data_IF_063787544471
#
_entry.id   IF_063787544471
#
_cell.length_a   1.000
_cell.length_b   1.000
_cell.length_c   1.000
_cell.angle_alpha   90.00
_cell.angle_beta   90.00
_cell.angle_gamma   90.00
#
_symmetry.space_group_name_H-M   'P 1'
#
loop_
_entity.id
_entity.type
_entity.pdbx_description
1 polymer ?
#
# COMPACT_ATOMS: atom_id res chain seq x y z
N UNK A 1 -10.01 4.78 16.92
CA UNK A 1 -10.12 3.59 16.92
C UNK A 1 -9.20 3.34 15.71
N UNK A 2 -8.69 2.04 16.23
CA UNK A 2 -7.09 1.66 15.27
C UNK A 2 -8.04 0.84 13.86
N UNK A 3 -6.84 1.05 12.79
CA UNK A 3 -7.28 0.57 11.46
C UNK A 3 -6.44 -0.68 11.58
N UNK A 4 -7.42 -2.11 11.33
CA UNK A 4 -6.72 -3.25 10.98
C UNK A 4 -6.37 -3.34 9.54
N UNK A 5 -5.26 -4.55 9.98
CA UNK A 5 -4.92 -5.00 7.67
C UNK A 5 -4.78 -6.54 8.21
N UNK A 6 -5.14 -7.13 7.72
CA UNK A 6 -5.19 -8.99 7.58
C UNK A 6 -4.85 -8.94 6.52
N UNK A 7 -3.50 -9.85 6.32
CA UNK A 7 -2.86 -10.37 4.53
C UNK A 7 -2.79 -11.50 4.84
N UNK A 8 -3.74 -12.02 3.80
CA UNK A 8 -3.48 -13.37 3.42
C UNK A 8 -2.32 -13.58 2.61
N UNK A 9 -1.76 -14.44 2.93
CA UNK A 9 -0.19 -14.62 1.60
C UNK A 9 -0.07 -16.72 2.03
N UNK A 10 0.80 -16.96 1.15
CA UNK A 10 1.48 -18.36 1.28
C UNK A 10 2.92 -18.53 1.59
N UNK A 11 3.46 -16.87 1.37
CA UNK A 11 4.65 -16.95 1.68
C UNK A 11 4.90 -15.48 3.11
N UNK A 12 4.62 -15.98 4.66
CA UNK A 12 4.59 -15.19 4.89
C UNK A 12 5.70 -14.18 5.54
N UNK A 13 6.99 -14.85 5.61
CA UNK A 13 8.08 -14.80 5.81
C UNK A 13 8.50 -13.28 5.05
N UNK A 14 8.33 -13.41 3.71
CA UNK A 14 8.70 -11.75 3.07
C UNK A 14 7.51 -10.72 3.32
N UNK A 15 7.06 -10.78 4.71
CA UNK A 15 6.19 -9.67 5.07
C UNK A 15 6.75 -8.99 6.68
N UNK A 16 7.39 -9.80 7.16
CA UNK A 16 8.28 -10.48 8.46
C UNK A 16 9.04 -8.63 8.41
N UNK A 17 9.76 -8.52 7.49
CA UNK A 17 10.67 -6.92 7.71
C UNK A 17 10.05 -5.96 7.48
N UNK A 18 9.21 -5.58 6.60
CA UNK A 18 8.70 -4.48 5.56
C UNK A 18 7.63 -3.60 6.91
N UNK A 19 7.01 -5.06 7.62
CA UNK A 19 5.43 -4.40 8.73
C UNK A 19 5.93 -4.19 9.61
N UNK A 20 7.49 -4.32 10.14
CA UNK A 20 7.58 -4.50 11.35
C UNK A 20 8.74 -3.41 11.94
N UNK A 21 9.40 -2.75 10.62
CA UNK A 21 9.94 -1.49 10.65
C UNK A 21 9.62 0.04 10.57
N UNK A 22 10.30 0.66 10.76
CA UNK A 22 10.37 1.99 10.76
C UNK A 22 8.91 2.89 11.16
N UNK A 23 7.94 3.59 10.20
CA UNK A 23 6.81 4.17 10.48
C UNK A 23 5.74 2.76 10.73
N UNK A 24 5.55 1.65 9.78
CA UNK A 24 4.82 0.71 10.14
C UNK A 24 4.90 0.37 11.33
N UNK A 25 5.93 -0.13 12.12
CA UNK A 25 6.13 -0.77 13.36
C UNK A 25 5.84 0.40 14.54
N UNK A 26 5.93 1.37 14.77
CA UNK A 26 5.80 2.57 15.63
C UNK A 26 4.40 2.95 15.27
N UNK A 27 3.64 2.70 14.25
CA UNK A 27 1.93 3.09 14.36
C UNK A 27 1.82 1.92 14.82
N UNK A 28 2.19 0.71 14.98
CA UNK A 28 1.22 -0.55 15.48
C UNK A 28 1.79 -0.19 16.81
N UNK A 29 2.76 0.31 17.43
CA UNK A 29 3.24 0.13 18.88
C UNK A 29 2.38 1.01 19.72
N UNK A 30 2.16 2.28 18.70
CA UNK A 30 1.34 3.36 19.22
C UNK A 30 -0.68 3.12 19.30
N UNK A 31 -0.57 2.15 18.76
CA UNK A 31 -2.06 1.54 18.33
C UNK A 31 -3.05 2.06 17.45
N UNK A 32 -2.14 2.69 16.41
CA UNK A 32 -2.90 3.54 15.23
C UNK A 32 -3.11 2.65 14.45
N UNK A 33 -2.62 1.19 14.11
CA UNK A 33 -2.90 0.37 13.17
C UNK A 33 -2.63 -1.17 13.59
N UNK A 34 -3.27 -2.19 13.28
CA UNK A 34 -3.07 -2.84 13.69
C UNK A 34 -2.96 -4.27 12.25
N UNK A 35 -1.84 -4.84 12.15
CA UNK A 35 -1.12 -4.97 11.01
C UNK A 35 -1.34 -7.14 11.31
N UNK A 36 -1.70 -7.96 10.59
CA UNK A 36 -1.50 -9.57 10.87
C UNK A 36 -1.60 -9.86 9.66
N UNK A 37 -0.57 -11.31 10.19
CA UNK A 37 -0.19 -11.87 8.57
C UNK A 37 -0.44 -13.21 8.60
N UNK A 38 -1.40 -13.80 7.92
CA UNK A 38 -2.03 -14.83 7.90
C UNK A 38 -1.50 -15.98 6.91
N UNK A 39 -1.12 -17.09 7.70
CA UNK A 39 -0.03 -17.98 6.12
C UNK A 39 -1.32 -19.19 6.11
N UNK A 40 -1.59 -18.88 4.40
CA UNK A 40 -2.90 -19.66 3.87
C UNK A 40 -2.78 -21.10 4.51
N UNK A 41 -1.77 -21.43 4.56
CA UNK A 41 -1.44 -22.96 4.77
C UNK A 41 -1.89 -23.52 6.01
N UNK A 42 -2.46 -22.61 6.85
CA UNK A 42 -3.01 -23.20 8.34
C UNK A 42 -4.40 -23.24 8.13
N UNK A 43 -5.49 -23.12 6.87
CA UNK A 43 -6.34 -23.32 6.51
C UNK A 43 -6.43 -24.30 5.41
N UNK A 44 -6.00 -25.53 5.73
CA UNK A 44 -5.48 -26.64 4.78
C UNK A 44 -6.22 -27.43 5.39
N UNK A 45 -6.60 -28.33 5.42
CA UNK A 45 -7.08 -29.58 5.58
C UNK A 45 -6.42 -30.98 5.71
N UNK A 46 -5.41 -31.05 4.48
CA UNK A 46 -4.52 -31.83 3.82
C UNK A 46 -3.21 -31.88 5.08
N UNK A 47 -2.78 -33.22 5.40
CA UNK A 47 -1.34 -33.11 6.07
C UNK A 47 -0.10 -32.43 5.43
N UNK A 48 -0.44 -32.04 3.96
CA UNK A 48 1.38 -31.64 3.47
C UNK A 48 0.95 -30.29 2.94
N UNK A 49 -0.48 -29.86 3.67
CA UNK A 49 -0.96 -28.19 3.83
C UNK A 49 -0.75 -27.58 2.88
N UNK A 50 -1.40 -28.39 1.07
CA UNK A 50 -1.44 -28.09 0.02
C UNK A 50 -2.44 -26.99 -0.42
N UNK A 51 -1.81 -25.55 -1.03
CA UNK A 51 -2.75 -24.41 -1.05
C UNK A 51 -3.05 -23.77 -2.43
N UNK A 52 -2.32 -24.92 -3.60
CA UNK A 52 -2.29 -24.77 -4.94
C UNK A 52 -2.53 -26.22 -5.43
N UNK A 53 -3.00 -25.99 -6.60
CA UNK A 53 -3.14 -27.54 -7.35
C UNK A 53 -3.21 -26.84 -9.16
N UNK A 54 -3.24 -28.04 -10.08
CA UNK A 54 -3.43 -27.76 -11.47
C UNK A 54 -4.42 -27.00 -11.76
N UNK A 55 -4.37 -26.07 -12.86
CA UNK A 55 -5.53 -25.28 -13.52
C UNK A 55 -6.51 -26.24 -14.22
N UNK A 56 -7.86 -26.22 -14.14
CA UNK A 56 -8.56 -26.60 -15.19
C UNK A 56 -8.47 -26.78 -16.84
N UNK A 57 -8.33 -27.26 -17.97
CA UNK A 57 -7.81 -26.92 -19.06
C UNK A 57 -6.88 -27.24 -19.48
N UNK A 58 -6.23 -27.53 -18.52
CA UNK A 58 -4.40 -28.34 -19.05
C UNK A 58 -3.73 -27.43 -19.37
N UNK A 59 -3.78 -25.65 -18.68
CA UNK A 59 -2.71 -24.84 -18.49
C UNK A 59 -1.23 -25.21 -17.79
N UNK A 60 -0.25 -24.85 -18.13
CA UNK A 60 0.71 -24.98 -17.19
C UNK A 60 1.15 -24.11 -16.18
N UNK A 61 1.99 -24.39 -15.06
CA UNK A 61 1.56 -23.95 -13.84
C UNK A 61 0.70 -24.35 -12.78
N UNK A 62 0.17 -23.58 -11.44
CA UNK A 62 -0.33 -24.12 -10.51
C UNK A 62 -1.14 -22.63 -10.39
N UNK A 63 -2.24 -23.29 -9.89
CA UNK A 63 -3.51 -21.93 -9.13
C UNK A 63 -3.60 -22.01 -7.69
N UNK A 64 -3.48 -20.82 -7.11
CA UNK A 64 -3.62 -21.17 -5.64
C UNK A 64 -5.68 -21.34 -5.32
N UNK A 65 -5.81 -22.32 -4.41
CA UNK A 65 -7.05 -23.56 -4.42
C UNK A 65 -7.76 -22.42 -3.65
N UNK A 66 -9.34 -22.19 -3.82
CA UNK A 66 -10.38 -21.50 -3.24
C UNK A 66 -10.65 -22.07 -2.25
N UNK A 67 -10.80 -23.61 -1.37
CA UNK A 67 -11.02 -23.94 0.26
C UNK A 67 -9.90 -23.23 1.16
N UNK A 68 -8.88 -23.03 0.84
CA UNK A 68 -8.29 -22.35 1.87
C UNK A 68 -7.88 -20.87 1.84
N UNK A 69 -8.23 -20.07 0.38
CA UNK A 69 -8.44 -18.95 0.87
C UNK A 69 -10.21 -18.21 1.49
N UNK A 70 -11.39 -19.45 0.77
CA UNK A 70 -12.56 -19.16 1.39
C UNK A 70 -12.61 -19.18 2.71
N UNK A 71 -12.13 -20.41 3.44
CA UNK A 71 -12.18 -20.91 4.95
C UNK A 71 -11.12 -19.72 5.89
N UNK A 72 -10.30 -19.05 5.24
CA UNK A 72 -9.22 -18.14 6.10
C UNK A 72 -10.56 -16.65 6.03
N UNK A 73 -10.71 -16.47 4.95
CA UNK A 73 -11.53 -14.87 4.83
C UNK A 73 -13.17 -15.87 5.66
N UNK A 74 -13.14 -16.24 5.88
CA UNK A 74 -14.96 -16.63 6.71
C UNK A 74 -14.93 -17.17 7.76
N UNK A 75 -13.21 -17.51 8.08
CA UNK A 75 -12.86 -17.35 9.55
C UNK A 75 -12.20 -16.01 10.27
N UNK A 76 -11.90 -14.85 9.33
CA UNK A 76 -11.76 -13.56 9.44
C UNK A 76 -13.22 -12.78 9.87
N UNK A 77 -14.43 -12.78 9.08
CA UNK A 77 -15.15 -12.22 8.80
C UNK A 77 -16.28 -12.55 9.90
N UNK A 78 -15.58 -14.01 10.50
CA UNK A 78 -16.49 -14.36 12.10
C UNK A 78 -16.20 -13.82 13.02
N UNK A 79 -15.46 -13.14 12.66
CA UNK A 79 -14.58 -12.44 14.47
C UNK A 79 -15.28 -10.90 14.14
N UNK A 80 -15.21 -10.23 12.43
CA UNK A 80 -15.36 -8.96 12.86
C UNK A 80 -15.92 -8.46 11.28
N UNK A 81 -16.67 -7.49 10.76
CA UNK A 81 -17.01 -6.83 9.63
C UNK A 81 -15.98 -6.20 8.92
N UNK A 82 -15.69 -6.42 7.79
CA UNK A 82 -14.79 -5.85 6.94
C UNK A 82 -15.23 -5.03 5.84
N UNK A 83 -14.21 -3.89 5.96
CA UNK A 83 -15.10 -2.93 4.50
C UNK A 83 -14.76 -3.48 3.23
N UNK A 84 -13.36 -3.78 2.72
CA UNK A 84 -12.90 -3.97 1.82
C UNK A 84 -12.07 -5.70 2.01
N UNK A 85 -12.36 -6.64 0.77
CA UNK A 85 -11.28 -7.61 0.58
C UNK A 85 -10.71 -7.34 -0.99
N UNK A 86 -9.35 -6.94 -0.82
CA UNK A 86 -8.26 -6.43 -1.62
C UNK A 86 -8.05 -7.81 -2.32
N UNK A 87 -7.30 -8.05 -3.55
CA UNK A 87 -6.73 -8.90 -4.23
C UNK A 87 -5.76 -7.96 -4.88
N UNK A 88 -4.54 -8.46 -4.70
CA UNK A 88 -3.28 -7.80 -5.31
C UNK A 88 -3.02 -8.33 -6.82
N UNK A 89 -3.34 -8.02 -7.64
CA UNK A 89 -3.28 -8.16 -9.35
C UNK A 89 -2.79 -7.85 -10.23
N UNK A 90 -2.05 -7.78 -11.30
CA UNK A 90 -1.21 -6.98 -12.26
C UNK A 90 -2.34 -6.52 -12.58
N UNK A 91 -3.68 -7.00 -13.05
CA UNK A 91 -4.70 -6.79 -13.86
C UNK A 91 -6.53 -5.83 -13.01
N UNK A 92 -5.60 -5.23 -11.66
CA UNK A 92 -6.52 -4.41 -11.11
C UNK A 92 -6.38 -3.06 -11.27
N UNK A 93 -7.27 -2.73 -10.69
CA UNK A 93 -7.31 -0.79 -10.49
C UNK A 93 -5.75 -0.28 -10.29
N UNK A 94 -5.43 0.39 -11.04
CA UNK A 94 -3.74 1.19 -11.07
C UNK A 94 -4.08 2.12 -9.07
N UNK A 95 -3.35 1.50 -8.14
CA UNK A 95 -3.17 2.28 -6.96
C UNK A 95 -2.52 3.68 -7.43
N UNK A 96 -2.91 4.60 -6.37
CA UNK A 96 -2.44 5.97 -6.45
C UNK A 96 -3.02 6.55 -5.15
N UNK A 97 -1.81 7.65 -4.81
CA UNK A 97 -2.52 8.12 -3.50
C UNK A 97 -4.12 8.47 -2.65
N UNK A 98 -5.00 9.04 -4.05
CA UNK A 98 -6.67 9.21 -3.94
C UNK A 98 -6.73 7.42 -3.24
N UNK A 99 -6.51 6.36 -3.68
CA UNK A 99 -6.72 4.99 -3.42
C UNK A 99 -6.42 5.23 -2.18
N UNK A 100 -4.97 5.85 -1.82
CA UNK A 100 -4.45 5.16 -0.31
C UNK A 100 -5.21 5.88 0.69
N UNK A 101 -5.75 7.16 0.17
CA UNK A 101 -6.35 8.82 0.79
C UNK A 101 -8.00 7.70 1.66
N UNK A 102 -8.64 7.11 0.67
CA UNK A 102 -10.18 6.33 0.35
C UNK A 102 -9.91 5.02 1.47
N UNK A 103 -8.79 4.28 1.00
CA UNK A 103 -8.87 2.89 2.21
C UNK A 103 -7.70 3.63 4.00
N UNK A 104 -7.58 4.50 3.67
CA UNK A 104 -7.06 5.01 5.19
C UNK A 104 -8.17 5.75 6.08
N UNK A 105 -9.15 5.81 5.21
CA UNK A 105 -10.46 6.00 6.27
C UNK A 105 -11.28 4.57 6.65
N UNK A 106 -11.23 3.56 6.20
CA UNK A 106 -11.57 2.56 6.51
C UNK A 106 -11.27 2.04 7.71
N UNK A 107 -11.75 1.30 8.54
CA UNK A 107 -11.99 0.45 9.92
C UNK A 107 -10.93 -1.02 9.95
N UNK A 108 -11.15 -1.98 8.80
CA UNK A 108 -11.04 -3.42 8.76
C UNK A 108 -10.90 -3.44 7.33
N UNK A 109 -9.51 -4.01 6.92
CA UNK A 109 -9.57 -4.40 5.62
C UNK A 109 -8.56 -5.98 5.45
N UNK A 110 -8.77 -6.77 4.52
CA UNK A 110 -8.20 -7.91 4.14
C UNK A 110 -7.24 -7.46 2.71
N UNK A 111 -6.22 -8.12 2.94
CA UNK A 111 -5.25 -7.98 1.65
C UNK A 111 -5.23 -9.58 1.26
N UNK A 112 -5.43 -9.78 0.22
CA UNK A 112 -5.32 -11.55 -0.54
C UNK A 112 -4.07 -10.82 -1.51
N UNK A 113 -3.14 -11.57 -0.94
CA UNK A 113 -1.90 -11.58 -2.19
C UNK A 113 -1.93 -12.50 -2.90
N UNK A 114 -2.07 -12.39 -4.01
CA UNK A 114 -1.84 -13.59 -5.37
C UNK A 114 0.07 -14.11 -5.53
N UNK A 115 -0.29 -15.55 -6.03
CA UNK A 115 0.91 -16.35 -5.93
C UNK A 115 0.99 -17.06 -7.22
N UNK A 116 1.66 -18.35 -7.45
CA UNK A 116 1.92 -19.02 -8.64
C UNK A 116 0.83 -18.38 -9.81
N UNK A 117 0.61 -18.88 -11.04
CA UNK A 117 0.09 -18.62 -12.12
C UNK A 117 -1.47 -17.27 -12.15
N UNK A 118 -1.39 -17.60 -10.52
CA UNK A 118 -2.82 -17.25 -10.26
C UNK A 118 -3.87 -17.37 -9.00
N UNK A 119 -4.77 -17.23 -8.91
CA UNK A 119 -6.05 -17.83 -7.67
C UNK A 119 -6.89 -17.77 -8.46
N UNK A 120 -7.81 -18.92 -8.19
CA UNK A 120 -8.93 -19.62 -8.34
C UNK A 120 -9.83 -19.00 -8.43
N UNK A 121 -10.70 -18.73 -9.80
CA UNK A 121 -11.47 -17.10 -10.36
C UNK A 121 -12.72 -16.73 -9.63
N UNK A 122 -12.97 -18.02 -8.87
CA UNK A 122 -14.46 -18.21 -8.28
C UNK A 122 -13.96 -17.13 -7.10
N UNK A 123 -13.02 -17.09 -6.62
CA UNK A 123 -12.22 -16.47 -5.79
C UNK A 123 -12.73 -14.36 -5.73
N UNK A 124 -12.29 -14.50 -7.04
CA UNK A 124 -12.31 -12.75 -7.66
C UNK A 124 -14.03 -12.52 -7.44
N UNK A 125 -14.76 -13.70 -8.10
CA UNK A 125 -16.16 -13.20 -8.33
C UNK A 125 -17.06 -13.19 -6.84
N UNK A 126 -16.09 -13.61 -5.93
CA UNK A 126 -17.51 -14.49 -5.09
C UNK A 126 -16.86 -13.56 -3.82
N UNK A 127 -15.40 -13.39 -3.64
CA UNK A 127 -15.01 -12.91 -2.43
C UNK A 127 -14.25 -11.70 -2.04
N UNK A 128 -13.73 -11.38 -3.50
CA UNK A 128 -12.88 -10.55 -3.52
C UNK A 128 -13.54 -8.97 -3.48
N UNK A 129 -13.80 -7.81 -3.02
CA UNK A 129 -14.62 -6.56 -3.25
C UNK A 129 -13.81 -5.66 -3.94
N UNK A 130 -12.50 -5.52 -4.35
CA UNK A 130 -11.31 -4.85 -5.14
C UNK A 130 -9.84 -5.75 -5.42
N UNK A 131 -9.90 -5.10 -6.75
CA UNK A 131 -8.76 -5.99 -7.00
C UNK A 131 -7.54 -4.61 -7.79
N UNK A 132 -6.92 -4.60 -7.42
CA UNK A 132 -5.54 -3.29 -6.75
C UNK A 132 -4.23 -3.88 -7.71
N UNK A 133 -3.85 -2.94 -8.75
CA UNK A 133 -2.18 -2.99 -9.35
C UNK A 133 -1.86 -2.08 -9.09
N UNK A 134 0.15 -2.52 -8.22
CA UNK A 134 0.34 -0.93 -8.19
C UNK A 134 1.42 -1.32 -9.23
N UNK A 135 1.33 -1.10 -10.55
CA UNK A 135 1.86 -0.87 -11.68
C UNK A 135 1.78 -1.97 -12.51
N UNK A 136 2.07 -1.68 -14.11
CA UNK A 136 1.81 -2.54 -15.37
C UNK A 136 3.27 -3.34 -15.33
N UNK A 137 3.58 -4.26 -14.56
CA UNK A 137 4.56 -4.93 -14.52
C UNK A 137 4.22 -6.09 -13.71
N UNK A 138 4.49 -7.28 -13.36
CA UNK A 138 4.48 -8.72 -12.73
C UNK A 138 5.66 -9.36 -12.06
N UNK A 139 4.69 -9.19 -10.38
CA UNK A 139 5.62 -9.52 -9.67
C UNK A 139 5.54 -11.43 -9.38
N UNK A 140 6.64 -12.16 -8.94
CA UNK A 140 6.72 -13.05 -8.40
C UNK A 140 5.48 -13.35 -7.16
N UNK A 141 4.88 -12.62 -6.64
CA UNK A 141 3.86 -12.51 -5.53
C UNK A 141 2.91 -11.02 -5.19
N UNK A 142 1.94 -11.09 -4.63
CA UNK A 142 1.18 -9.76 -4.44
C UNK A 142 1.84 -9.30 -2.62
N UNK A 143 2.35 -10.25 -2.24
CA UNK A 143 3.43 -9.35 -0.55
C UNK A 143 3.95 -7.97 -1.24
N UNK A 144 4.62 -7.82 -2.10
CA UNK A 144 5.12 -6.72 -1.81
C UNK A 144 4.61 -5.12 -2.45
N UNK A 145 2.99 -5.69 -3.09
CA UNK A 145 2.32 -4.82 -3.81
C UNK A 145 1.55 -4.79 -2.20
N UNK A 146 1.18 -6.33 -1.49
CA UNK A 146 -0.08 -5.67 0.14
C UNK A 146 1.73 -4.43 0.93
N UNK A 147 2.56 -4.95 0.65
CA UNK A 147 3.62 -3.70 1.46
C UNK A 147 3.65 -2.65 1.69
N UNK A 148 3.17 -2.13 0.46
CA UNK A 148 3.36 -0.96 -0.75
C UNK A 148 1.69 -0.25 0.08
N UNK A 149 0.71 -0.88 0.02
CA UNK A 149 -0.69 -0.17 0.11
C UNK A 149 -0.73 -0.08 2.09
N UNK A 150 0.00 -1.38 2.44
CA UNK A 150 -0.04 -0.95 3.61
C UNK A 150 0.76 -0.08 4.23
N UNK A 151 1.77 0.43 3.95
CA UNK A 151 2.61 1.54 4.21
C UNK A 151 1.90 2.59 3.71
N UNK A 152 1.45 2.85 2.73
CA UNK A 152 0.65 4.01 1.96
C UNK A 152 -0.09 4.51 2.64
N UNK A 153 -1.20 3.30 3.04
CA UNK A 153 -2.70 3.74 3.83
C UNK A 153 -1.91 4.18 5.04
N UNK A 154 -0.86 3.25 5.99
CA UNK A 154 -0.90 3.61 7.53
C UNK A 154 0.07 5.14 7.63
N UNK A 155 0.85 5.03 6.91
CA UNK A 155 1.56 6.72 7.20
C UNK A 155 0.47 8.08 7.04
N UNK A 156 -0.48 7.82 6.51
CA UNK A 156 -1.89 9.30 6.28
C UNK A 156 -2.84 8.72 7.71
N UNK A 157 -2.78 7.31 8.54
CA UNK A 157 -3.50 7.94 9.36
C UNK A 157 -3.07 8.77 10.65
N UNK A 158 -4.06 9.56 10.99
CA UNK A 158 -3.78 10.43 12.19
C UNK A 158 -3.09 10.27 13.13
N UNK A 159 -1.38 10.57 13.50
CA UNK A 159 -1.07 10.51 14.69
C UNK A 159 0.44 9.15 14.71
N UNK A 160 0.02 8.71 13.02
CA UNK A 160 0.88 7.52 12.83
C UNK A 160 2.39 7.40 12.13
N UNK A 161 2.56 9.29 11.86
CA UNK A 161 3.71 10.03 11.44
C UNK A 161 3.75 10.89 12.52
N UNK A 162 4.75 11.47 13.48
CA UNK A 162 5.11 12.06 14.05
C UNK A 162 4.58 13.76 14.15
N UNK A 163 4.93 14.00 12.33
CA UNK A 163 4.33 15.36 12.08
C UNK A 163 3.39 14.97 11.19
N UNK A 164 2.17 15.59 11.80
CA UNK A 164 0.86 15.59 10.68
C UNK A 164 1.03 16.17 9.44
N UNK A 165 1.76 17.46 9.51
CA UNK A 165 1.54 18.92 8.53
C UNK A 165 2.62 18.20 7.25
N UNK A 166 3.55 16.92 7.69
CA UNK A 166 3.93 16.13 6.60
C UNK A 166 3.67 15.53 5.67
N UNK A 167 2.59 14.89 6.75
CA UNK A 167 1.41 14.10 4.96
C UNK A 167 0.76 14.94 4.58
N UNK A 168 0.17 16.62 4.85
CA UNK A 168 -0.46 17.10 3.97
C UNK A 168 0.11 17.94 3.03
N UNK A 169 1.72 17.97 3.31
CA UNK A 169 2.44 18.37 2.55
C UNK A 169 3.52 17.42 0.90
N UNK A 170 2.83 16.08 1.59
CA UNK A 170 3.44 15.28 0.18
C UNK A 170 2.83 15.20 -1.26
N UNK A 171 3.54 14.54 -2.18
CA UNK A 171 3.36 14.81 -3.20
C UNK A 171 1.80 14.07 -3.65
N UNK A 172 1.06 14.65 -4.52
CA UNK A 172 -0.08 13.87 -5.00
C UNK A 172 -1.87 14.60 -4.00
N UNK A 173 -1.43 15.21 -3.12
CA UNK A 173 -2.44 15.24 -1.99
C UNK A 173 -3.13 16.23 -3.20
N UNK A 174 -2.69 17.21 -3.90
CA UNK A 174 -3.29 18.29 -4.45
C UNK A 174 -2.94 18.08 -5.91
N UNK A 175 -2.74 16.90 -6.69
CA UNK A 175 -2.49 16.55 -7.89
C UNK A 175 -1.35 17.43 -8.34
N UNK A 176 -0.42 17.42 -7.15
CA UNK A 176 1.25 18.16 -7.20
C UNK A 176 2.05 17.46 -6.64
N UNK A 177 3.52 17.43 -7.66
CA UNK A 177 4.05 17.53 -7.18
C UNK A 177 5.41 18.19 -5.86
N UNK A 178 5.60 17.19 -4.75
CA UNK A 178 6.21 18.56 -4.01
C UNK A 178 7.14 19.70 -4.61
N UNK A 179 7.70 20.71 -3.92
CA UNK A 179 8.23 21.84 -3.84
C UNK A 179 9.85 20.76 -3.52
N UNK A 180 11.02 21.52 -4.63
CA UNK A 180 12.32 21.15 -4.16
C UNK A 180 12.37 21.27 -2.82
N UNK A 181 13.16 20.55 -1.85
CA UNK A 181 13.67 20.52 -0.48
C UNK A 181 15.14 20.29 -0.50
N UNK A 182 15.96 21.48 0.65
CA UNK A 182 17.28 21.57 0.82
C UNK A 182 17.01 20.90 1.98
N UNK A 183 18.96 20.94 2.23
CA UNK A 183 19.21 20.97 3.80
C UNK A 183 20.56 21.40 3.70
N UNK A 184 20.82 21.34 4.93
CA UNK A 184 22.44 22.14 5.42
C UNK A 184 23.55 21.08 4.75
N UNK A 185 24.26 21.72 4.25
CA UNK A 185 24.79 23.41 4.27
C UNK A 185 24.28 23.93 3.49
N UNK A 186 24.23 25.19 3.68
CA UNK A 186 23.40 26.46 2.57
C UNK A 186 24.04 26.50 1.28
N UNK A 187 25.43 26.23 1.18
CA UNK A 187 26.54 25.53 -0.09
C UNK A 187 27.80 24.60 0.05
N UNK A 188 27.37 23.51 -1.22
CA UNK A 188 27.98 22.45 -0.97
C UNK A 188 28.71 22.65 -2.31
N UNK A 189 30.19 22.55 -2.63
CA UNK A 189 30.88 22.48 -4.15
C UNK A 189 29.90 23.19 -4.86
N UNK A 190 29.98 24.88 -4.50
CA UNK A 190 29.35 25.86 -5.33
C UNK A 190 27.85 25.47 -5.57
N UNK A 191 27.03 24.81 -5.22
CA UNK A 191 25.83 24.20 -5.30
C UNK A 191 24.62 25.31 -3.93
N UNK A 192 24.33 25.94 -4.29
CA UNK A 192 23.53 26.80 -3.49
C UNK A 192 21.89 26.78 -3.12
N UNK A 193 21.52 26.32 -1.77
CA UNK A 193 20.32 27.07 -1.42
C UNK A 193 19.85 27.95 -1.60
N UNK A 194 18.51 28.07 -2.77
CA UNK A 194 18.13 29.34 -3.38
C UNK A 194 17.77 30.10 -2.15
N UNK A 195 18.20 31.53 -1.86
CA UNK A 195 18.23 32.73 -0.78
C UNK A 195 17.05 33.03 -0.26
N UNK A 196 15.80 32.34 -1.50
CA UNK A 196 14.44 32.68 -0.72
C UNK A 196 14.48 31.74 0.89
N UNK A 197 14.71 30.65 0.61
CA UNK A 197 14.21 29.80 1.36
C UNK A 197 15.14 29.80 2.95
N UNK A 198 16.86 30.42 2.85
CA UNK A 198 16.92 31.45 3.77
C UNK A 198 16.62 32.73 4.47
N UNK A 199 15.74 33.50 3.67
CA UNK A 199 15.17 34.67 3.75
C UNK A 199 14.47 34.50 5.48
N UNK A 200 14.42 33.90 5.67
CA UNK A 200 13.14 33.50 6.96
C UNK A 200 11.70 34.29 6.78
N UNK A 201 11.25 35.10 5.35
CA UNK A 201 10.09 35.20 4.67
C UNK A 201 9.21 34.10 4.67
N UNK A 202 8.50 33.61 5.32
CA UNK A 202 7.34 32.90 5.31
C UNK A 202 6.17 32.71 3.90
N UNK A 203 6.31 33.85 3.81
CA UNK A 203 4.71 34.05 2.70
C UNK A 203 5.92 33.92 1.39
N UNK A 204 7.01 34.45 1.03
CA UNK A 204 7.77 34.30 0.18
C UNK A 204 8.26 32.93 -0.19
N UNK A 205 8.48 32.39 0.88
CA UNK A 205 8.80 30.83 0.87
C UNK A 205 7.50 29.71 0.37
N UNK A 206 6.78 30.25 1.08
CA UNK A 206 5.49 29.58 0.48
C UNK A 206 5.15 29.69 -1.18
N UNK A 207 5.49 30.87 -1.76
CA UNK A 207 4.81 31.39 -2.58
C UNK A 207 5.87 30.74 -3.69
N UNK A 208 7.14 30.61 -3.17
CA UNK A 208 7.98 29.86 -3.89
C UNK A 208 7.75 28.42 -4.24
N UNK A 209 7.39 27.88 -2.97
CA UNK A 209 7.40 26.36 -2.78
C UNK A 209 6.18 25.87 -3.86
N UNK A 210 5.20 26.71 -4.28
CA UNK A 210 3.98 26.36 -4.77
C UNK A 210 4.09 26.79 -6.20
N UNK A 211 4.94 27.88 -6.56
CA UNK A 211 5.30 27.77 -7.68
C UNK A 211 5.78 26.91 -8.49
N UNK A 212 7.50 26.28 -7.61
CA UNK A 212 8.05 25.07 -7.88
C UNK A 212 7.56 23.86 -7.82
N UNK A 213 6.26 23.71 -7.14
CA UNK A 213 5.65 22.19 -7.08
C UNK A 213 4.66 22.23 -8.42
N UNK A 214 4.39 23.37 -9.15
CA UNK A 214 3.10 23.94 -9.85
C UNK A 214 4.05 23.63 -11.76
N UNK A 215 5.37 24.36 -11.09
CA UNK A 215 6.31 23.84 -12.37
C UNK A 215 6.55 22.95 -12.57
N UNK A 216 7.25 22.05 -11.64
CA UNK A 216 7.32 20.54 -11.70
C UNK A 216 6.79 20.00 -12.30
N UNK A 217 5.65 19.64 -11.61
CA UNK A 217 4.20 18.90 -12.30
C UNK A 217 4.38 19.19 -13.46
N UNK A 218 3.75 20.18 -13.85
CA UNK A 218 3.83 20.61 -15.75
C UNK A 218 4.99 19.96 -16.09
N UNK A 219 6.27 19.99 -16.09
CA UNK A 219 7.67 19.55 -16.77
C UNK A 219 7.45 17.88 -16.60
N UNK A 220 7.07 17.22 -15.63
CA UNK A 220 7.47 15.60 -15.09
C UNK A 220 6.37 14.77 -15.47
N UNK A 221 5.13 15.47 -14.34
CA UNK A 221 3.61 14.44 -14.54
C UNK A 221 2.57 15.77 -15.17
N UNK A 222 2.55 16.03 -16.07
CA UNK A 222 1.30 17.22 -17.08
C UNK A 222 0.36 16.26 -16.83
N UNK A 223 -0.03 14.80 -16.76
CA UNK A 223 -1.14 13.97 -16.51
C UNK A 223 -1.74 14.56 -15.41
N UNK A 224 -1.40 14.86 -14.58
CA UNK A 224 -1.91 15.55 -13.29
C UNK A 224 -2.91 16.94 -12.76
N UNK A 225 -2.53 17.59 -13.89
CA UNK A 225 -3.16 18.81 -14.18
C UNK A 225 -4.20 18.91 -15.39
N UNK A 226 -4.64 17.51 -15.37
CA UNK A 226 -6.01 17.58 -16.51
C UNK A 226 -7.22 17.33 -15.77
#
# INVERSE_FOLDING_TARGET
>A
MSMRIDIITVVPELLASPLNESILKRAQESGHAEIYVHNLRDYTDDKRRTVDDYPFGGEAGMVMKIEPVYRCIEKLKSERDYDEIIFTSPDGITYNQHEANRLSLMQNIIILCGHYKGIDYRIREHLVTREISIGDYVLTGGELAACVIADSVVRIIPGAIGDEASALTDCFQDNLLAPPVYTRPAEFNGWKVPDVLLSGNFAEIEKWQDEQAWSRTKALRPDLLK
#
